data_IF_739189985268
#
_entry.id   IF_739189985268
#
_cell.length_a   1.000
_cell.length_b   1.000
_cell.length_c   1.000
_cell.angle_alpha   90.00
_cell.angle_beta   90.00
_cell.angle_gamma   90.00
#
_symmetry.space_group_name_H-M   'P 1'
#
loop_
_entity.id
_entity.type
_entity.pdbx_description
1 polymer ?
#
# COMPACT_ATOMS: atom_id res chain seq x y z
N UNK A 1 -29.55 56.66 40.50
CA UNK A 1 -28.80 55.24 40.76
C UNK A 1 -29.45 54.74 39.69
N UNK A 2 -28.92 53.65 38.95
CA UNK A 2 -29.09 52.73 37.81
C UNK A 2 -28.36 51.41 37.57
N UNK A 3 -29.33 50.60 38.32
CA UNK A 3 -28.72 49.52 38.31
C UNK A 3 -28.39 48.79 36.93
N UNK A 4 -27.01 47.93 36.99
CA UNK A 4 -26.88 47.54 35.80
C UNK A 4 -27.37 45.90 35.90
N UNK A 5 -28.11 45.44 34.19
CA UNK A 5 -28.71 43.88 33.89
C UNK A 5 -27.21 43.21 33.90
N UNK A 6 -27.27 42.53 34.64
CA UNK A 6 -26.46 40.99 34.18
C UNK A 6 -27.02 40.01 33.40
N UNK A 7 -26.53 39.89 31.82
CA UNK A 7 -27.87 38.60 31.38
C UNK A 7 -26.38 37.81 30.81
N UNK A 8 -26.73 36.57 32.13
CA UNK A 8 -25.98 35.32 32.00
C UNK A 8 -26.18 34.54 30.78
N UNK A 9 -25.39 34.63 29.70
CA UNK A 9 -25.28 33.87 28.48
C UNK A 9 -25.31 32.39 28.79
N UNK A 10 -26.13 31.17 29.02
CA UNK A 10 -26.00 29.79 29.40
C UNK A 10 -25.44 29.37 28.01
N UNK A 11 -24.04 28.79 28.31
CA UNK A 11 -23.71 27.98 26.82
C UNK A 11 -24.11 26.56 27.04
N UNK A 12 -25.44 26.30 25.98
CA UNK A 12 -25.65 24.47 26.16
C UNK A 12 -24.85 24.29 25.28
N UNK A 13 -23.83 23.21 26.04
CA UNK A 13 -22.77 22.43 25.07
C UNK A 13 -23.96 20.81 24.61
N UNK A 14 -23.94 21.27 23.24
CA UNK A 14 -24.73 20.03 22.71
C UNK A 14 -24.02 19.33 22.52
N UNK A 15 -23.63 17.89 23.10
CA UNK A 15 -23.13 17.03 23.27
C UNK A 15 -23.50 15.78 21.91
N UNK A 16 -23.33 15.99 20.81
CA UNK A 16 -23.54 14.98 19.83
C UNK A 16 -22.87 13.84 20.10
N UNK A 17 -23.57 12.96 20.47
CA UNK A 17 -23.27 11.72 20.83
C UNK A 17 -23.72 11.07 19.18
N UNK A 18 -22.70 10.65 18.54
CA UNK A 18 -22.62 10.08 17.03
C UNK A 18 -23.23 8.62 17.81
N UNK A 19 -24.44 8.10 17.63
CA UNK A 19 -24.66 7.06 17.24
C UNK A 19 -24.10 6.31 16.57
N UNK A 20 -22.90 5.22 16.79
CA UNK A 20 -22.06 4.56 15.92
C UNK A 20 -23.26 3.57 15.83
N UNK A 21 -24.04 2.67 14.59
CA UNK A 21 -24.25 1.89 14.33
C UNK A 21 -23.28 0.20 14.71
N UNK A 22 -23.84 0.06 15.46
CA UNK A 22 -23.14 -1.40 16.34
C UNK A 22 -22.39 -2.27 14.63
N UNK A 23 -21.48 -2.09 14.62
CA UNK A 23 -20.89 -2.85 13.32
C UNK A 23 -21.62 -4.59 14.23
N UNK A 24 -22.41 -5.23 13.01
CA UNK A 24 -22.26 -6.79 13.61
C UNK A 24 -21.15 -7.19 14.06
N UNK A 25 -20.91 -8.11 15.49
CA UNK A 25 -19.53 -8.38 15.41
C UNK A 25 -19.38 -9.71 14.99
N UNK A 26 -18.36 -10.01 14.51
CA UNK A 26 -17.51 -11.69 13.92
C UNK A 26 -18.29 -12.42 14.23
N UNK A 27 -19.19 -13.57 13.98
CA UNK A 27 -18.93 -14.32 14.75
C UNK A 27 -18.04 -15.44 14.76
N UNK A 28 -17.68 -15.85 16.28
CA UNK A 28 -16.86 -16.87 16.67
C UNK A 28 -16.17 -18.04 15.72
N UNK A 29 -14.97 -18.16 15.55
CA UNK A 29 -15.23 -19.26 14.64
C UNK A 29 -13.63 -19.89 14.74
N UNK A 30 -13.54 -20.97 14.61
CA UNK A 30 -12.59 -21.79 14.52
C UNK A 30 -11.80 -22.23 13.16
N UNK A 31 -10.29 -22.08 12.91
CA UNK A 31 -10.31 -22.60 11.68
C UNK A 31 -9.11 -23.91 11.85
N UNK A 32 -9.45 -24.62 11.61
CA UNK A 32 -8.49 -25.94 11.68
C UNK A 32 -7.58 -25.87 10.35
N UNK A 33 -6.46 -26.02 10.33
CA UNK A 33 -4.90 -25.98 9.62
C UNK A 33 -4.24 -27.07 9.44
N UNK A 34 -3.82 -27.51 8.56
CA UNK A 34 -2.95 -28.35 8.52
C UNK A 34 -1.58 -28.45 8.50
N UNK A 35 -1.16 -26.77 8.50
CA UNK A 35 -0.08 -26.45 9.32
C UNK A 35 -0.25 -24.78 9.03
N UNK A 36 0.29 -24.22 9.85
CA UNK A 36 0.50 -22.51 10.52
C UNK A 36 1.50 -22.37 10.35
N UNK A 37 2.35 -21.43 8.70
CA UNK A 37 3.50 -21.10 9.10
C UNK A 37 3.23 -19.96 9.61
N UNK A 38 3.91 -19.33 10.98
CA UNK A 38 4.34 -17.96 11.56
C UNK A 38 5.58 -17.45 11.09
N UNK A 39 5.53 -16.21 10.30
CA UNK A 39 6.64 -15.49 9.41
C UNK A 39 7.14 -14.51 10.19
N UNK A 40 6.69 -14.09 11.62
CA UNK A 40 6.83 -13.80 12.71
C UNK A 40 8.19 -14.26 13.56
N UNK A 41 8.03 -15.24 13.45
CA UNK A 41 8.92 -16.63 14.62
C UNK A 41 9.80 -17.06 13.21
N UNK A 42 9.42 -17.32 11.78
CA UNK A 42 9.96 -18.92 11.10
C UNK A 42 9.53 -19.86 11.48
N UNK A 43 8.65 -20.26 12.25
CA UNK A 43 8.24 -21.54 12.57
C UNK A 43 6.86 -22.24 11.55
N UNK A 44 7.15 -23.46 11.87
CA UNK A 44 5.85 -23.86 11.53
C UNK A 44 4.98 -25.11 12.15
N UNK A 45 3.81 -24.65 12.32
CA UNK A 45 3.32 -25.94 13.63
C UNK A 45 2.20 -26.36 12.42
N UNK A 46 2.40 -27.86 12.76
CA UNK A 46 1.02 -28.96 11.79
C UNK A 46 -0.43 -29.18 13.22
N UNK A 47 -1.23 -29.61 12.06
CA UNK A 47 -2.39 -29.93 13.01
C UNK A 47 -3.13 -28.61 13.93
N UNK A 48 -2.69 -27.87 13.85
CA UNK A 48 -3.45 -26.44 14.78
C UNK A 48 -4.12 -25.74 14.15
N UNK A 49 -5.15 -25.33 15.24
CA UNK A 49 -6.39 -24.68 15.19
C UNK A 49 -6.24 -22.58 15.76
N UNK A 50 -6.64 -22.03 14.89
CA UNK A 50 -7.12 -20.41 15.00
C UNK A 50 -8.56 -20.36 15.65
N UNK A 51 -8.49 -19.68 16.72
CA UNK A 51 -9.63 -19.15 17.30
C UNK A 51 -9.68 -17.70 16.98
N UNK A 52 -11.17 -17.42 16.11
CA UNK A 52 -11.21 -16.30 15.89
C UNK A 52 -12.61 -15.66 16.61
N UNK A 53 -12.46 -14.25 17.29
CA UNK A 53 -13.59 -13.85 17.56
C UNK A 53 -13.53 -12.56 17.96
N UNK A 54 -14.47 -11.70 17.35
CA UNK A 54 -14.86 -10.24 17.30
C UNK A 54 -13.52 -9.86 16.55
N UNK A 55 -13.06 -10.50 15.38
CA UNK A 55 -12.42 -9.75 14.52
C UNK A 55 -10.81 -9.80 15.03
N UNK A 56 -10.69 -10.70 15.86
CA UNK A 56 -9.26 -10.97 16.35
C UNK A 56 -9.17 -12.52 16.54
N UNK A 57 -7.85 -12.93 17.02
CA UNK A 57 -7.28 -13.84 17.35
C UNK A 57 -7.64 -14.36 18.45
N UNK A 58 -8.19 -15.20 19.33
CA UNK A 58 -8.55 -15.47 20.21
C UNK A 58 -7.36 -16.67 21.06
N UNK A 59 -7.37 -15.98 22.20
CA UNK A 59 -6.55 -17.02 23.09
C UNK A 59 -6.93 -18.40 23.29
N UNK A 60 -8.35 -17.95 23.55
CA UNK A 60 -9.72 -18.80 23.95
C UNK A 60 -9.99 -19.99 23.08
N UNK A 61 -10.70 -21.14 23.09
CA UNK A 61 -11.68 -21.59 21.58
C UNK A 61 -12.91 -21.35 22.00
N UNK A 62 -13.53 -20.73 20.57
CA UNK A 62 -14.91 -20.33 20.91
C UNK A 62 -16.05 -21.15 21.93
N UNK A 63 -17.06 -20.64 21.68
CA UNK A 63 -18.39 -21.29 22.45
C UNK A 63 -18.11 -22.66 22.06
N UNK A 64 -19.03 -23.36 22.38
CA UNK A 64 -19.60 -24.87 22.00
C UNK A 64 -20.61 -24.71 21.13
N UNK A 65 -20.60 -24.87 19.68
CA UNK A 65 -21.61 -25.14 18.43
C UNK A 65 -21.29 -24.07 17.80
N UNK A 66 -19.94 -22.94 17.95
CA UNK A 66 -19.45 -22.24 17.23
C UNK A 66 -18.84 -22.73 15.78
N UNK A 67 -18.49 -22.28 14.48
CA UNK A 67 -18.71 -22.26 13.34
C UNK A 67 -17.44 -23.26 13.09
N UNK A 68 -17.34 -23.95 12.38
CA UNK A 68 -15.62 -24.56 11.99
C UNK A 68 -15.70 -24.17 10.51
N UNK A 69 -14.41 -23.80 10.25
CA UNK A 69 -13.78 -23.71 8.88
C UNK A 69 -12.64 -25.00 9.33
N UNK A 70 -13.04 -25.49 8.15
CA UNK A 70 -11.98 -26.98 8.06
C UNK A 70 -10.98 -26.33 6.60
N UNK A 71 -9.62 -26.14 7.30
CA UNK A 71 -8.38 -25.84 6.37
C UNK A 71 -7.23 -27.39 6.65
N UNK A 72 -7.50 -28.14 7.14
CA UNK A 72 -6.87 -29.16 7.59
C UNK A 72 -5.95 -29.99 6.66
N UNK A 73 -6.33 -29.66 4.69
CA UNK A 73 -5.56 -30.06 3.68
C UNK A 73 -4.53 -29.05 3.78
N UNK A 74 -4.45 -27.88 4.12
CA UNK A 74 -4.28 -26.51 3.64
C UNK A 74 -3.08 -26.04 4.61
N UNK A 75 -2.35 -25.02 4.08
CA UNK A 75 -1.07 -24.30 4.62
C UNK A 75 -1.69 -22.60 4.85
N UNK A 76 -2.27 -22.59 6.20
CA UNK A 76 -2.67 -21.29 6.76
C UNK A 76 -1.63 -19.99 7.15
N UNK A 77 -1.52 -19.35 6.50
CA UNK A 77 -0.79 -17.59 6.57
C UNK A 77 -1.66 -16.61 7.47
N UNK A 78 -0.93 -16.03 8.03
CA UNK A 78 -1.96 -14.56 8.19
C UNK A 78 -1.92 -13.84 6.69
N UNK A 79 -2.96 -12.98 6.77
CA UNK A 79 -3.58 -12.42 5.75
C UNK A 79 -2.51 -11.08 5.18
N UNK A 80 -2.16 -11.31 3.69
CA UNK A 80 -1.35 -10.44 3.15
C UNK A 80 -1.82 -9.06 3.30
N UNK A 81 -0.22 -8.18 3.00
CA UNK A 81 -0.39 -6.69 2.81
C UNK A 81 0.18 -6.57 1.80
N UNK A 82 -0.61 -5.64 0.76
CA UNK A 82 0.22 -4.79 -0.18
C UNK A 82 0.23 -3.87 -0.34
N UNK A 83 1.52 -2.89 0.56
CA UNK A 83 2.11 -1.53 0.82
C UNK A 83 2.23 -0.72 -0.19
N UNK A 84 1.80 -0.51 -1.36
CA UNK A 84 1.69 -0.23 -2.69
C UNK A 84 0.68 -0.67 -3.64
N UNK A 85 -0.40 0.29 -3.85
CA UNK A 85 -1.17 -0.09 -5.08
C UNK A 85 -2.50 0.82 -5.12
N UNK A 86 -2.90 0.88 -5.98
CA UNK A 86 -3.57 2.18 -6.83
C UNK A 86 -5.22 1.34 -6.96
N UNK A 87 -5.86 1.39 -6.24
CA UNK A 87 -7.06 1.00 -6.72
C UNK A 87 -8.29 1.84 -7.57
N UNK A 88 -7.95 2.67 -7.84
CA UNK A 88 -8.62 3.89 -8.47
C UNK A 88 -7.94 3.94 -10.14
N UNK A 89 -6.52 3.20 -10.21
CA UNK A 89 -6.19 2.81 -11.98
C UNK A 89 -6.51 1.09 -12.03
N UNK A 90 -7.17 1.01 -13.44
CA UNK A 90 -6.70 0.17 -14.31
C UNK A 90 -5.56 -0.43 -15.10
N UNK A 91 -4.23 -0.41 -14.90
CA UNK A 91 -3.25 -0.68 -15.97
C UNK A 91 -3.26 0.97 -16.41
N UNK A 92 -1.84 0.96 -16.56
CA UNK A 92 -1.08 2.47 -16.89
C UNK A 92 0.23 1.92 -18.26
N UNK A 93 0.58 1.01 -18.70
CA UNK A 93 1.58 0.36 -19.25
C UNK A 93 2.07 1.53 -20.80
N UNK A 94 0.78 2.60 -20.97
CA UNK A 94 0.93 3.39 -22.35
C UNK A 94 0.71 4.54 -21.46
N UNK A 95 1.23 6.00 -21.97
CA UNK A 95 0.11 7.33 -21.63
C UNK A 95 -0.98 7.18 -22.13
N UNK A 96 -1.48 6.33 -23.13
CA UNK A 96 -2.88 6.22 -23.59
C UNK A 96 -3.68 5.84 -22.80
N UNK A 97 -3.20 4.80 -21.94
CA UNK A 97 -4.72 3.94 -21.29
C UNK A 97 -4.06 5.14 -20.02
N UNK A 98 -3.17 5.79 -19.43
CA UNK A 98 -3.15 6.48 -18.53
C UNK A 98 -4.32 7.63 -18.39
N UNK A 99 -3.81 8.40 -19.65
CA UNK A 99 -4.87 9.29 -20.08
C UNK A 99 -6.65 9.33 -20.54
N UNK A 100 -6.88 7.74 -21.12
CA UNK A 100 -7.99 7.52 -21.26
C UNK A 100 -8.90 7.41 -19.47
N UNK A 101 -8.36 7.12 -19.06
CA UNK A 101 -9.31 6.92 -17.41
C UNK A 101 -8.86 8.19 -17.03
N UNK A 102 -7.97 9.44 -17.13
CA UNK A 102 -7.93 10.53 -16.73
C UNK A 102 -9.02 11.20 -17.03
N UNK A 103 -9.14 11.34 -18.53
CA UNK A 103 -9.90 12.25 -19.08
C UNK A 103 -11.58 11.64 -19.84
N UNK A 104 -11.41 10.33 -19.66
CA UNK A 104 -12.71 10.00 -20.20
C UNK A 104 -13.69 8.95 -19.09
N UNK A 105 -13.07 8.73 -18.53
CA UNK A 105 -13.67 7.93 -17.11
C UNK A 105 -13.98 8.87 -15.95
N UNK A 106 -15.54 8.96 -15.59
CA UNK A 106 -16.22 9.70 -14.49
C UNK A 106 -15.60 9.22 -13.19
N UNK A 107 -15.67 10.01 -12.41
CA UNK A 107 -15.41 9.41 -10.83
C UNK A 107 -16.22 8.01 -10.37
N UNK A 108 -17.28 8.49 -10.44
CA UNK A 108 -18.22 7.22 -9.77
C UNK A 108 -17.94 6.03 -10.50
N UNK A 109 -17.69 6.03 -11.86
CA UNK A 109 -17.33 4.98 -12.76
C UNK A 109 -16.04 4.30 -11.67
N UNK A 110 -14.86 4.70 -11.89
CA UNK A 110 -13.90 4.81 -11.33
C UNK A 110 -13.90 4.18 -10.01
N UNK A 111 -14.70 4.61 -8.72
CA UNK A 111 -14.84 4.09 -7.69
C UNK A 111 -15.86 2.75 -7.54
N UNK A 112 -16.55 2.38 -8.56
CA UNK A 112 -17.17 1.31 -8.50
C UNK A 112 -16.21 -0.22 -9.29
N UNK A 113 -15.22 0.60 -10.22
CA UNK A 113 -13.94 -0.20 -10.72
C UNK A 113 -13.48 -0.71 -9.27
N UNK A 114 -12.79 0.49 -8.84
CA UNK A 114 -12.09 -0.08 -7.75
C UNK A 114 -12.61 -0.83 -6.46
N UNK A 115 -13.68 -0.93 -6.30
CA UNK A 115 -14.73 -1.67 -5.48
C UNK A 115 -14.42 -3.16 -6.18
N UNK A 116 -14.73 -3.46 -7.52
CA UNK A 116 -14.12 -4.31 -7.80
C UNK A 116 -13.00 -5.25 -7.87
N UNK A 117 -11.97 -3.89 -8.24
CA UNK A 117 -10.38 -4.33 -7.39
C UNK A 117 -9.91 -4.78 -6.54
N UNK A 118 -10.98 -4.43 -5.42
CA UNK A 118 -10.54 -4.43 -4.00
C UNK A 118 -10.81 -6.01 -3.65
N UNK A 119 -11.83 -6.39 -4.61
CA UNK A 119 -12.45 -7.81 -4.18
C UNK A 119 -11.63 -8.61 -4.84
N UNK A 120 -10.83 -8.57 -5.74
CA UNK A 120 -9.73 -9.34 -6.83
C UNK A 120 -8.42 -9.30 -5.39
N UNK A 121 -8.03 -8.22 -4.82
CA UNK A 121 -7.24 -7.70 -3.67
C UNK A 121 -7.57 -8.80 -2.51
N UNK A 122 -8.93 -9.14 -2.12
CA UNK A 122 -9.22 -10.02 -1.13
C UNK A 122 -9.46 -11.47 -1.79
N UNK A 123 -9.53 -11.86 -3.10
CA UNK A 123 -9.75 -13.13 -3.48
C UNK A 123 -7.96 -13.70 -3.96
N UNK A 124 -6.85 -12.55 -3.85
CA UNK A 124 -5.42 -12.97 -4.28
C UNK A 124 -5.09 -13.40 -2.68
N UNK A 125 -5.96 -12.93 -1.30
CA UNK A 125 -5.40 -12.98 0.11
C UNK A 125 -4.66 -11.71 0.42
N UNK A 126 -4.77 -10.28 0.03
CA UNK A 126 -4.47 -9.13 0.30
C UNK A 126 -5.58 -8.79 0.87
N UNK A 127 -5.48 -8.90 2.61
CA UNK A 127 -6.46 -8.39 3.33
C UNK A 127 -6.16 -6.90 3.89
N UNK A 128 -5.28 -6.04 3.67
CA UNK A 128 -4.66 -5.21 3.84
C UNK A 128 -4.27 -4.68 2.53
N UNK A 129 -4.42 -3.17 2.03
CA UNK A 129 -3.41 -2.78 0.84
C UNK A 129 -3.46 -1.04 1.63
N UNK A 130 -2.14 -0.22 1.46
CA UNK A 130 -1.95 0.70 1.15
C UNK A 130 -2.20 0.97 -0.43
N UNK A 131 -3.33 2.56 -0.36
CA UNK A 131 -3.60 2.80 -1.82
C UNK A 131 -2.82 3.93 -1.62
N UNK A 132 -1.86 4.20 -2.82
CA UNK A 132 -0.22 5.33 -2.62
C UNK A 132 -1.01 6.34 -4.43
N UNK A 133 -1.88 6.80 -3.85
CA UNK A 133 -2.36 7.84 -5.39
C UNK A 133 -4.04 7.37 -5.91
N UNK A 134 -4.58 8.31 -6.19
CA UNK A 134 -6.30 7.93 -6.57
C UNK A 134 -5.96 8.30 -8.47
N UNK A 135 -4.93 8.87 -8.44
CA UNK A 135 -4.59 9.22 -10.64
C UNK A 135 -5.56 10.30 -10.43
N UNK A 136 -6.31 11.49 -10.04
CA UNK A 136 -7.18 12.34 -10.07
C UNK A 136 -8.73 12.34 -9.84
N UNK A 137 -9.02 10.67 -8.80
CA UNK A 137 -9.60 10.52 -8.33
C UNK A 137 -10.49 11.40 -7.13
N UNK A 138 -9.64 12.21 -6.92
CA UNK A 138 -9.27 12.86 -5.43
C UNK A 138 -9.43 12.08 -4.64
N UNK A 139 -10.03 12.00 -3.31
CA UNK A 139 -10.34 11.20 -1.94
C UNK A 139 -10.81 10.04 -2.10
N UNK A 140 -11.25 9.62 -3.06
CA UNK A 140 -12.09 8.29 -3.22
C UNK A 140 -11.81 6.72 -2.92
N UNK A 141 -10.61 7.07 -2.42
CA UNK A 141 -10.05 5.64 -1.35
C UNK A 141 -10.24 5.95 -0.36
N UNK A 142 -10.35 7.70 0.40
CA UNK A 142 -10.67 7.89 1.51
C UNK A 142 -12.57 6.88 1.95
N UNK A 143 -12.81 7.42 0.68
CA UNK A 143 -14.23 6.94 0.53
C UNK A 143 -14.48 5.35 0.82
N UNK A 144 -13.83 4.71 -0.07
CA UNK A 144 -13.91 3.31 -0.26
C UNK A 144 -13.63 2.83 1.22
N UNK A 145 -12.29 2.96 1.44
CA UNK A 145 -12.16 2.33 3.27
C UNK A 145 -13.29 2.77 3.67
N UNK A 146 -14.25 3.77 3.96
CA UNK A 146 -15.00 4.25 4.71
C UNK A 146 -16.29 3.51 4.62
N UNK A 147 -16.72 3.17 3.22
CA UNK A 147 -17.38 1.90 2.93
C UNK A 147 -17.09 0.80 3.26
N UNK A 148 -15.90 0.03 2.93
CA UNK A 148 -15.66 -0.75 3.60
C UNK A 148 -15.33 -1.71 5.25
N UNK A 149 -15.04 -0.25 6.22
CA UNK A 149 -14.93 -0.19 7.24
C UNK A 149 -16.94 -0.17 8.12
N UNK A 150 -17.80 0.22 6.96
CA UNK A 150 -18.75 0.05 7.60
C UNK A 150 -19.54 -0.85 6.81
N UNK A 151 -19.31 -1.88 6.19
CA UNK A 151 -19.70 -2.74 5.50
C UNK A 151 -20.60 -2.79 4.57
N UNK A 152 -20.40 -1.58 4.14
CA UNK A 152 -21.64 -1.38 2.76
C UNK A 152 -20.71 -2.00 1.38
N UNK A 153 -19.34 -2.49 1.89
CA UNK A 153 -19.28 -3.43 0.62
C UNK A 153 -17.87 -4.50 1.12
N UNK A 154 -17.93 -5.11 0.86
CA UNK A 154 -17.07 -6.22 1.28
C UNK A 154 -15.20 -5.70 0.45
N UNK A 155 -14.43 -5.55 1.28
CA UNK A 155 -12.80 -5.16 0.48
C UNK A 155 -12.27 -5.22 2.14
N UNK A 156 -10.70 -5.07 1.30
CA UNK A 156 -9.62 -5.10 2.77
C UNK A 156 -9.59 -3.73 3.77
N UNK A 157 -9.01 -3.84 4.97
CA UNK A 157 -8.20 -2.61 5.08
C UNK A 157 -7.66 -2.23 3.93
N UNK A 158 -7.92 -0.40 4.08
CA UNK A 158 -7.21 0.31 2.97
C UNK A 158 -6.76 1.58 4.02
N UNK A 159 -5.53 1.87 3.65
CA UNK A 159 -4.46 2.63 4.25
C UNK A 159 -4.29 3.91 2.97
N UNK A 160 -5.13 4.96 3.32
CA UNK A 160 -5.27 5.85 2.17
C UNK A 160 -4.61 7.16 2.20
N UNK A 161 -4.07 7.41 1.06
CA UNK A 161 -3.28 8.76 0.56
C UNK A 161 -3.71 9.75 0.18
N UNK A 162 -5.09 9.83 -0.57
CA UNK A 162 -5.55 11.13 -1.71
C UNK A 162 -4.37 10.33 -2.67
N UNK A 163 -4.59 12.08 -3.38
CA UNK A 163 -4.07 12.54 -4.39
C UNK A 163 -2.67 12.10 -3.83
N UNK A 164 -1.60 11.70 -4.93
CA UNK A 164 -0.47 11.80 -4.86
C UNK A 164 0.21 13.63 -4.97
N UNK A 165 1.33 13.86 -4.15
CA UNK A 165 1.56 15.12 -4.35
C UNK A 165 2.82 15.19 -5.43
N UNK A 166 2.91 16.38 -6.20
CA UNK A 166 3.96 17.34 -7.35
C UNK A 166 3.90 18.37 -7.32
N UNK A 167 4.73 18.71 -8.35
CA UNK A 167 4.79 20.26 -8.17
C UNK A 167 4.49 20.55 -9.76
N UNK A 168 4.04 21.86 -10.10
CA UNK A 168 3.30 21.90 -11.36
C UNK A 168 4.42 21.33 -12.57
N UNK A 169 3.86 20.46 -13.47
CA UNK A 169 4.94 19.83 -14.04
C UNK A 169 5.28 18.94 -14.12
N UNK A 170 5.35 18.46 -12.95
CA UNK A 170 6.00 17.50 -12.51
C UNK A 170 5.31 15.76 -12.62
N UNK A 171 3.72 15.91 -13.09
CA UNK A 171 2.98 14.85 -13.55
C UNK A 171 1.70 14.68 -14.42
N UNK A 172 2.24 15.82 -15.85
CA UNK A 172 1.14 16.20 -16.58
C UNK A 172 0.24 15.46 -17.74
N UNK A 173 -0.33 15.67 -18.21
CA UNK A 173 -0.91 14.79 -19.75
C UNK A 173 -0.20 15.76 -20.47
N UNK A 174 0.60 14.55 -21.25
CA UNK A 174 1.57 15.14 -22.56
C UNK A 174 0.75 15.27 -23.48
N UNK A 175 0.92 16.35 -24.61
CA UNK A 175 0.67 16.04 -25.91
C UNK A 175 -0.47 17.01 -26.41
N UNK A 176 -1.11 17.77 -25.16
CA UNK A 176 -1.57 18.39 -25.37
C UNK A 176 -2.07 20.38 -25.44
N UNK A 177 -2.81 20.77 -26.11
CA UNK A 177 -2.76 22.14 -26.55
C UNK A 177 -2.48 22.91 -25.11
N UNK A 178 -1.71 24.02 -24.94
CA UNK A 178 -1.64 24.17 -23.67
C UNK A 178 -2.53 25.15 -22.76
N UNK A 179 -3.81 25.68 -24.00
CA UNK A 179 -4.70 26.78 -24.01
C UNK A 179 -6.23 25.44 -23.19
N UNK A 180 -5.77 24.23 -23.16
CA UNK A 180 -6.57 23.17 -22.73
C UNK A 180 -6.58 23.08 -21.18
N UNK A 181 -7.59 23.35 -20.12
CA UNK A 181 -7.53 22.95 -18.93
C UNK A 181 -7.18 21.94 -18.49
N UNK A 182 -6.67 20.54 -18.38
CA UNK A 182 -6.65 19.28 -18.04
C UNK A 182 -6.51 19.37 -16.50
N UNK A 183 -7.29 18.10 -16.52
CA UNK A 183 -7.51 17.67 -15.35
C UNK A 183 -6.04 17.25 -14.97
N UNK A 184 -5.60 16.99 -12.90
CA UNK A 184 -4.48 16.81 -12.52
C UNK A 184 -4.40 15.59 -11.80
N UNK A 185 -3.74 14.38 -12.33
CA UNK A 185 -3.84 13.37 -11.98
C UNK A 185 -3.35 13.40 -10.05
N UNK A 186 -2.72 13.86 -9.67
CA UNK A 186 -1.87 14.92 -8.47
C UNK A 186 -2.09 16.29 -7.79
N UNK A 187 -1.64 15.96 -6.98
CA UNK A 187 -2.26 17.09 -5.97
C UNK A 187 -0.71 18.18 -6.32
N UNK A 188 -0.73 19.46 -7.01
CA UNK A 188 0.15 20.74 -7.03
C UNK A 188 0.65 21.14 -5.59
N UNK A 189 1.94 21.02 -5.43
CA UNK A 189 2.35 22.17 -4.47
C UNK A 189 3.55 22.79 -4.81
N UNK A 190 3.49 24.21 -5.05
CA UNK A 190 4.87 24.67 -5.06
C UNK A 190 5.64 25.91 -4.32
N UNK A 191 6.63 25.94 -3.63
CA UNK A 191 7.21 25.74 -2.49
C UNK A 191 6.62 25.27 -1.17
N UNK A 192 7.96 26.07 -0.22
CA UNK A 192 7.40 25.14 1.28
C UNK A 192 6.27 25.45 1.53
N UNK A 193 5.79 26.80 1.59
CA UNK A 193 4.25 27.01 2.34
C UNK A 193 3.30 26.20 2.02
N UNK A 194 3.15 26.27 0.34
CA UNK A 194 2.27 25.86 -0.54
C UNK A 194 1.81 24.51 -0.27
N UNK A 195 3.12 23.72 0.06
CA UNK A 195 3.74 22.25 0.47
C UNK A 195 3.18 21.73 1.72
N UNK A 196 3.16 22.48 2.73
CA UNK A 196 2.58 22.47 4.05
C UNK A 196 0.85 22.77 3.89
N UNK A 197 0.80 23.52 2.95
CA UNK A 197 -1.00 23.81 3.01
C UNK A 197 -1.59 22.46 2.45
N UNK A 198 -1.13 21.91 1.32
CA UNK A 198 -0.73 20.94 0.81
C UNK A 198 -1.12 19.89 1.50
N UNK A 199 -0.38 19.35 2.16
CA UNK A 199 -0.46 18.04 3.40
C UNK A 199 -1.49 18.52 4.39
N UNK A 200 -2.05 19.73 4.95
CA UNK A 200 -3.17 19.63 5.69
C UNK A 200 -4.32 19.64 5.23
N UNK A 201 -4.35 19.91 3.56
CA UNK A 201 -5.16 20.05 3.18
C UNK A 201 -5.47 17.83 2.93
N UNK A 202 -4.53 17.27 2.18
CA UNK A 202 -5.11 16.17 2.50
C UNK A 202 -5.40 15.38 4.17
N UNK A 203 -4.40 15.78 5.10
CA UNK A 203 -5.04 15.12 6.26
C UNK A 203 -6.45 15.65 6.79
N UNK A 204 -6.91 17.15 6.40
CA UNK A 204 -8.24 17.33 6.63
C UNK A 204 -9.27 16.21 6.28
N UNK A 205 -8.73 15.86 4.89
CA UNK A 205 -9.86 15.14 3.85
C UNK A 205 -9.50 13.79 4.32
N UNK A 206 -8.69 13.39 5.61
CA UNK A 206 -8.50 11.96 6.13
C UNK A 206 -7.57 10.99 5.83
N UNK A 207 -6.70 11.46 5.20
CA UNK A 207 -5.50 10.15 4.70
C UNK A 207 -5.20 9.31 5.81
N UNK A 208 -4.34 8.77 5.77
CA UNK A 208 -3.58 7.66 6.03
C UNK A 208 -2.04 8.19 6.25
N UNK A 209 -1.69 8.54 5.24
CA UNK A 209 -0.30 8.52 4.32
C UNK A 209 -0.43 9.50 3.97
N UNK A 210 0.96 10.34 2.99
CA UNK A 210 1.36 11.32 2.23
C UNK A 210 2.03 10.61 1.07
N UNK A 211 1.54 10.53 -0.19
CA UNK A 211 2.52 10.24 -1.32
C UNK A 211 3.30 11.43 -1.98
N UNK A 212 4.52 11.11 -2.41
CA UNK A 212 4.95 12.17 -3.19
C UNK A 212 5.57 11.39 -4.67
N UNK A 213 5.63 12.51 -5.60
CA UNK A 213 7.01 12.02 -6.48
C UNK A 213 8.07 12.57 -7.07
N UNK A 214 9.13 12.04 -5.72
CA UNK A 214 10.57 12.45 -5.87
C UNK A 214 11.48 13.08 -7.37
N UNK A 215 10.61 12.27 -8.04
CA UNK A 215 11.45 12.18 -9.10
C UNK A 215 10.82 11.45 -11.12
N UNK A 216 11.40 11.97 -11.37
CA UNK A 216 10.77 12.12 -12.83
C UNK A 216 11.86 11.89 -14.53
N UNK A 217 11.21 11.59 -15.17
CA UNK A 217 12.68 11.53 -16.68
C UNK A 217 13.92 11.33 -16.82
N UNK A 218 13.66 9.64 -16.24
CA UNK A 218 14.78 8.68 -15.82
C UNK A 218 15.45 8.85 -17.50
N UNK A 219 17.36 9.36 -17.13
CA UNK A 219 17.89 9.37 -18.36
C UNK A 219 19.34 8.65 -18.22
N UNK A 220 20.48 7.87 -18.70
CA UNK A 220 21.83 8.34 -18.30
C UNK A 220 22.73 9.06 -18.82
N UNK A 221 23.72 9.57 -17.49
CA UNK A 221 24.49 10.27 -17.86
C UNK A 221 25.13 9.95 -18.53
N UNK A 222 26.49 10.65 -19.30
CA UNK A 222 27.74 11.03 -19.77
C UNK A 222 28.61 10.01 -19.16
N UNK A 223 28.91 9.50 -18.34
CA UNK A 223 29.45 8.98 -17.46
C UNK A 223 29.48 7.44 -17.31
N UNK A 224 27.90 7.42 -17.86
CA UNK A 224 27.43 6.07 -17.78
C UNK A 224 26.40 5.80 -16.24
N UNK A 225 26.53 7.04 -15.43
CA UNK A 225 25.61 6.91 -14.14
C UNK A 225 24.07 6.89 -14.70
N UNK A 226 23.25 6.96 -13.53
CA UNK A 226 21.93 7.48 -13.46
C UNK A 226 21.33 8.64 -13.14
N UNK A 227 20.21 8.93 -13.73
CA UNK A 227 19.59 10.73 -13.19
C UNK A 227 17.94 10.62 -13.75
N UNK A 228 17.66 11.55 -12.67
CA UNK A 228 16.48 12.30 -13.36
C UNK A 228 16.46 13.55 -13.03
N UNK A 229 14.82 14.27 -13.32
CA UNK A 229 14.21 15.41 -12.33
C UNK A 229 13.82 15.41 -11.37
N UNK A 230 14.50 15.92 -10.29
CA UNK A 230 13.96 16.09 -9.33
C UNK A 230 12.75 16.80 -9.36
N UNK A 231 11.17 16.38 -8.84
CA UNK A 231 10.59 17.25 -8.97
C UNK A 231 10.30 18.58 -8.00
N UNK A 232 10.69 17.93 -6.59
CA UNK A 232 10.98 18.86 -5.12
C UNK A 232 12.26 19.46 -5.19
N UNK A 233 12.19 20.66 -4.29
CA UNK A 233 13.90 21.79 -3.94
C UNK A 233 13.67 20.43 -2.56
N UNK A 234 15.08 20.53 -2.11
CA UNK A 234 15.21 20.05 -0.87
C UNK A 234 14.19 20.16 0.47
N UNK A 235 14.15 21.65 0.23
CA UNK A 235 13.14 23.08 1.23
C UNK A 235 11.24 22.52 0.90
N UNK A 236 11.09 22.01 -0.34
CA UNK A 236 10.07 21.87 -0.58
C UNK A 236 9.28 20.21 0.13
N UNK A 237 10.52 19.25 -0.11
CA UNK A 237 10.39 18.00 0.42
C UNK A 237 10.68 18.11 1.96
N UNK A 238 11.45 18.91 2.04
CA UNK A 238 11.20 18.85 3.72
C UNK A 238 9.97 19.25 4.28
N UNK A 239 9.45 20.36 3.77
CA UNK A 239 8.64 20.79 4.66
C UNK A 239 7.38 20.01 4.39
N UNK A 240 7.68 18.88 3.53
CA UNK A 240 6.15 18.01 3.40
C UNK A 240 6.40 17.33 4.49
N UNK A 241 7.74 16.54 4.49
CA UNK A 241 7.58 15.58 5.19
C UNK A 241 7.85 16.09 6.92
N UNK A 242 8.39 17.14 7.10
CA UNK A 242 8.14 17.93 8.68
C UNK A 242 6.78 18.13 8.66
N UNK A 243 5.64 18.30 7.96
CA UNK A 243 4.32 18.65 8.01
C UNK A 243 3.56 17.93 8.33
N UNK A 244 3.98 16.30 7.40
CA UNK A 244 3.02 14.98 7.54
C UNK A 244 3.76 14.30 8.82
N UNK A 245 4.63 14.75 9.53
CA UNK A 245 5.11 14.24 10.93
C UNK A 245 4.75 14.77 11.76
N UNK A 246 4.36 16.15 11.72
CA UNK A 246 3.97 16.76 12.70
C UNK A 246 2.40 16.50 13.45
N UNK A 247 1.53 16.14 11.77
CA UNK A 247 0.49 15.39 12.00
C UNK A 247 0.37 14.17 11.82
N UNK A 248 1.43 13.55 12.65
CA UNK A 248 1.45 12.34 12.76
C UNK A 248 0.95 11.20 11.59
N UNK A 249 1.74 11.68 10.10
CA UNK A 249 1.42 10.89 9.11
C UNK A 249 3.02 10.17 8.73
N UNK A 250 2.65 9.42 7.98
CA UNK A 250 4.06 8.83 7.44
C UNK A 250 4.52 9.39 5.63
N UNK A 251 5.23 9.69 5.73
CA UNK A 251 5.48 9.88 3.62
C UNK A 251 5.89 9.00 2.75
N UNK A 252 5.31 8.24 1.91
CA UNK A 252 6.07 7.26 0.83
C UNK A 252 6.23 7.88 -0.26
N UNK A 253 7.47 8.13 -0.97
CA UNK A 253 8.54 8.62 -1.69
C UNK A 253 8.29 7.45 -3.11
N UNK A 254 7.71 7.81 -4.74
CA UNK A 254 7.89 7.50 -5.48
C UNK A 254 9.46 7.46 -5.92
N UNK A 255 10.50 7.21 -6.29
CA UNK A 255 11.74 7.47 -6.27
C UNK A 255 12.83 6.54 -7.29
N UNK A 256 12.99 6.19 -8.10
CA UNK A 256 13.86 5.22 -9.47
C UNK A 256 15.24 5.94 -9.05
N UNK A 257 15.58 7.01 -9.26
CA UNK A 257 17.22 7.66 -9.44
C UNK A 257 17.85 7.74 -8.48
N UNK A 258 18.94 7.65 -7.75
CA UNK A 258 20.35 8.15 -6.80
C UNK A 258 19.68 9.58 -6.78
N UNK A 259 19.35 10.66 -7.32
CA UNK A 259 19.00 11.73 -7.26
C UNK A 259 17.63 12.27 -6.66
N UNK A 260 16.93 11.62 -7.07
CA UNK A 260 15.18 11.41 -6.23
C UNK A 260 15.34 11.07 -4.77
N UNK A 261 15.96 9.73 -4.56
CA UNK A 261 16.67 9.32 -3.33
C UNK A 261 17.36 9.85 -2.34
N UNK A 262 18.78 11.08 -2.56
CA UNK A 262 19.23 11.49 -2.14
C UNK A 262 18.28 13.02 -1.26
N UNK A 263 17.44 13.49 -2.24
CA UNK A 263 16.22 14.14 -2.06
C UNK A 263 14.82 14.08 -1.04
N UNK A 264 14.44 12.56 -1.24
CA UNK A 264 13.68 11.85 -0.24
C UNK A 264 14.31 11.46 0.74
N UNK A 265 15.42 10.84 0.49
CA UNK A 265 15.84 10.72 2.43
C UNK A 265 16.51 11.55 3.09
N UNK A 266 16.98 12.36 2.78
CA UNK A 266 17.14 14.05 3.30
C UNK A 266 16.46 14.77 3.59
N UNK A 267 14.76 14.66 3.49
CA UNK A 267 14.02 15.07 3.87
C UNK A 267 12.96 14.08 5.15
N UNK A 268 13.65 12.92 5.29
CA UNK A 268 13.33 11.91 6.49
C UNK A 268 12.06 10.70 5.64
N UNK A 269 12.02 10.51 4.43
CA UNK A 269 10.31 9.85 4.45
C UNK A 269 10.79 8.51 4.88
N UNK A 270 9.70 7.74 5.17
CA UNK A 270 9.05 6.63 5.20
C UNK A 270 9.64 6.06 4.71
N UNK A 271 9.11 5.23 3.44
CA UNK A 271 9.29 4.77 2.59
C UNK A 271 9.77 5.07 1.11
N UNK A 272 10.96 4.34 0.31
CA UNK A 272 11.19 4.35 -1.17
C UNK A 272 10.34 3.61 -1.40
N UNK A 273 9.43 4.15 -2.76
CA UNK A 273 8.61 2.88 -3.48
C UNK A 273 9.51 2.85 -4.93
N UNK A 274 9.75 1.73 -5.61
CA UNK A 274 10.33 1.44 -6.43
C UNK A 274 11.61 1.19 -6.27
N UNK A 275 12.75 2.44 -6.47
CA UNK A 275 13.85 2.50 -6.40
C UNK A 275 14.42 1.62 -7.01
N UNK A 276 15.08 1.63 -8.43
CA UNK A 276 14.96 0.54 -9.37
C UNK A 276 16.59 1.36 -9.04
N UNK A 277 17.24 2.30 -8.60
CA UNK A 277 18.51 2.23 -8.83
C UNK A 277 19.00 3.22 -7.41
N UNK A 278 19.38 2.07 -6.61
CA UNK A 278 19.51 2.17 -5.09
C UNK A 278 21.53 1.71 -5.24
N UNK A 279 21.88 2.77 -5.18
CA UNK A 279 23.44 3.28 -5.05
C UNK A 279 23.71 2.32 -3.62
N UNK A 280 25.02 2.76 -3.12
CA UNK A 280 25.64 2.01 -2.00
C UNK A 280 25.26 3.42 -0.99
N UNK A 281 25.54 4.56 -1.36
CA UNK A 281 25.41 5.38 -0.11
C UNK A 281 23.70 5.46 -0.14
N UNK A 282 22.75 5.76 -0.96
CA UNK A 282 20.83 5.56 -0.77
C UNK A 282 21.02 4.27 0.38
N UNK A 283 21.80 2.70 -0.07
CA UNK A 283 21.14 1.82 1.05
C UNK A 283 21.95 2.03 2.06
N UNK A 284 22.95 2.80 2.36
CA UNK A 284 23.53 2.62 3.37
C UNK A 284 22.63 3.73 4.43
N UNK A 285 22.00 4.95 3.73
CA UNK A 285 21.38 5.85 4.04
C UNK A 285 20.06 5.22 4.97
N UNK A 286 19.16 4.02 4.26
CA UNK A 286 18.31 3.88 4.22
C UNK A 286 17.94 2.58 5.40
N UNK A 287 19.39 2.11 5.60
CA UNK A 287 19.29 1.05 6.80
C UNK A 287 19.86 1.63 8.17
N UNK A 288 20.53 2.97 8.02
CA UNK A 288 20.79 3.76 9.05
C UNK A 288 19.92 4.23 9.77
N UNK A 289 18.88 4.98 8.70
CA UNK A 289 17.34 5.54 9.12
C UNK A 289 16.05 4.66 9.42
N UNK A 290 16.52 3.56 8.94
CA UNK A 290 15.37 2.89 9.23
C UNK A 290 14.06 2.72 7.81
N UNK A 291 14.62 3.45 6.42
CA UNK A 291 13.40 3.71 6.17
C UNK A 291 13.23 2.37 4.94
N UNK A 292 12.16 2.08 4.80
CA UNK A 292 11.64 0.62 3.88
C UNK A 292 11.90 0.98 2.55
N UNK A 293 11.83 -0.05 2.05
CA UNK A 293 12.09 -0.43 0.43
C UNK A 293 10.91 -0.82 -0.01
N UNK A 294 10.19 -0.49 -0.72
CA UNK A 294 8.76 -1.27 -1.85
C UNK A 294 9.26 -1.54 -2.95
N UNK A 295 9.60 -2.53 -3.57
CA UNK A 295 9.81 -2.63 -4.80
C UNK A 295 9.23 -2.95 -6.21
N UNK A 296 7.81 -3.14 -5.63
CA UNK A 296 6.80 -3.45 -6.68
C UNK A 296 7.49 -4.15 -8.16
N UNK A 297 8.01 -4.58 -7.93
CA UNK A 297 8.56 -5.68 -9.12
C UNK A 297 7.55 -6.04 -10.39
N UNK A 298 6.57 -6.61 -9.66
CA UNK A 298 5.31 -6.94 -10.46
C UNK A 298 4.81 -6.01 -11.95
N UNK A 299 4.86 -4.53 -11.50
CA UNK A 299 4.41 -4.11 -12.23
C UNK A 299 5.49 -3.45 -13.16
N UNK A 300 6.37 -3.32 -12.91
CA UNK A 300 8.25 -3.22 -13.49
C UNK A 300 7.84 -4.13 -15.05
N UNK A 301 8.06 -5.78 -14.39
CA UNK A 301 7.51 -6.58 -15.19
C UNK A 301 6.75 -6.09 -16.70
N UNK A 302 5.26 -6.06 -15.93
CA UNK A 302 4.14 -5.55 -16.98
C UNK A 302 4.41 -4.64 -17.68
N UNK A 303 5.00 -3.30 -17.14
CA UNK A 303 5.21 -2.02 -18.08
C UNK A 303 6.52 -2.28 -19.18
N UNK A 304 7.33 -2.69 -18.44
CA UNK A 304 8.78 -3.13 -19.34
C UNK A 304 8.27 -3.08 -20.64
N UNK A 305 8.02 -4.31 -21.16
CA UNK A 305 7.67 -4.48 -22.38
C UNK A 305 6.80 -3.73 -23.24
N UNK A 306 5.82 -3.02 -22.79
CA UNK A 306 5.36 -1.63 -24.20
C UNK A 306 6.12 -0.69 -23.66
N UNK A 307 6.30 -0.43 -22.75
CA UNK A 307 7.56 1.25 -22.33
C UNK A 307 8.54 0.91 -23.17
N UNK A 308 9.32 -0.22 -23.42
CA UNK A 308 10.82 -0.88 -24.26
C UNK A 308 10.91 -0.66 -25.21
N UNK A 309 9.45 -1.07 -25.98
CA UNK A 309 9.65 -0.21 -27.63
C UNK A 309 9.14 0.81 -28.04
N UNK A 310 8.80 1.66 -27.11
CA UNK A 310 9.42 3.04 -27.52
C UNK A 310 10.61 3.92 -26.81
N UNK A 311 11.51 3.41 -25.59
CA UNK A 311 12.42 3.96 -25.16
C UNK A 311 13.18 3.08 -24.17
N UNK A 312 14.54 2.17 -24.58
CA UNK A 312 15.05 0.88 -24.07
C UNK A 312 15.27 0.98 -22.81
N UNK A 313 15.42 2.29 -22.12
CA UNK A 313 15.58 2.81 -20.71
C UNK A 313 15.22 1.87 -20.35
N UNK A 314 13.93 1.35 -20.18
CA UNK A 314 12.93 0.97 -19.78
C UNK A 314 13.67 -1.11 -19.14
N UNK A 315 14.45 -1.47 -20.38
CA UNK A 315 15.38 -2.59 -20.01
C UNK A 315 16.23 -2.86 -19.29
N UNK A 316 16.78 -1.18 -19.34
CA UNK A 316 18.47 -1.48 -18.42
C UNK A 316 18.03 -0.75 -16.64
N UNK A 317 16.79 -0.27 -16.87
CA UNK A 317 16.06 -0.15 -15.13
C UNK A 317 15.70 -1.47 -14.57
N UNK A 318 15.32 -2.30 -15.77
CA UNK A 318 15.02 -3.81 -15.24
C UNK A 318 16.32 -4.45 -14.69
N UNK A 319 16.84 -4.90 -15.27
CA UNK A 319 18.63 -4.75 -14.82
C UNK A 319 18.98 -4.25 -14.10
N UNK A 320 18.88 -2.77 -13.56
CA UNK A 320 19.42 -1.81 -12.41
C UNK A 320 18.61 -2.03 -10.51
N UNK A 321 17.40 -2.78 -11.35
CA UNK A 321 16.14 -2.24 -10.23
C UNK A 321 16.67 -3.99 -9.89
N UNK A 322 16.79 -5.25 -10.25
CA UNK A 322 17.62 -6.06 -10.16
C UNK A 322 19.02 -6.31 -9.13
N UNK A 323 19.61 -5.37 -9.36
CA UNK A 323 20.71 -5.09 -9.03
C UNK A 323 20.38 -4.38 -7.18
N UNK A 324 20.07 -3.37 -7.63
CA UNK A 324 19.32 -2.55 -6.39
C UNK A 324 18.84 -3.30 -5.14
N UNK A 325 17.75 -4.35 -6.06
CA UNK A 325 16.88 -5.60 -4.98
C UNK A 325 17.80 -6.24 -3.89
N UNK A 326 18.55 -6.68 -4.77
CA UNK A 326 20.04 -7.60 -4.09
C UNK A 326 21.02 -7.39 -3.25
N UNK A 327 21.20 -5.73 -3.08
CA UNK A 327 22.10 -4.94 -2.65
C UNK A 327 21.31 -4.51 -1.17
N UNK A 328 20.26 -3.77 -1.67
CA UNK A 328 19.40 -3.82 -0.12
C UNK A 328 18.80 -5.14 0.63
N UNK A 329 18.32 -6.38 0.09
CA UNK A 329 18.41 -6.99 0.65
C UNK A 329 19.53 -7.47 1.68
N UNK A 330 20.65 -7.62 0.56
CA UNK A 330 22.42 -7.91 1.42
C UNK A 330 22.36 -6.95 2.39
N UNK A 331 22.04 -5.41 2.27
CA UNK A 331 22.53 -4.71 3.41
C UNK A 331 21.72 -4.51 4.34
N UNK A 332 20.52 -5.27 4.86
CA UNK A 332 19.29 -5.89 5.57
C UNK A 332 18.02 -4.77 5.48
N UNK A 333 18.03 -3.64 4.35
CA UNK A 333 17.11 -2.60 4.48
C UNK A 333 15.53 -3.22 4.23
N UNK A 334 14.86 -3.20 5.25
CA UNK A 334 13.62 -3.18 6.05
C UNK A 334 12.91 -3.59 4.16
N UNK A 335 12.88 -4.69 3.86
CA UNK A 335 11.74 -4.83 2.36
C UNK A 335 9.77 -5.55 2.83
N UNK A 336 9.79 -3.92 2.30
CA UNK A 336 8.08 -4.38 2.16
C UNK A 336 7.32 -4.56 1.14
N UNK A 337 6.65 -5.60 0.94
CA UNK A 337 5.80 -6.30 0.38
C UNK A 337 4.84 -5.38 -1.13
N UNK A 338 5.62 -4.93 -1.97
CA UNK A 338 4.01 -3.99 -2.90
C UNK A 338 4.24 -4.16 -4.02
N UNK A 339 3.14 -4.03 -4.70
CA UNK A 339 3.27 -4.64 -5.78
C UNK A 339 2.70 -3.51 -7.17
N UNK A 340 2.19 -2.57 -6.97
CA UNK A 340 1.87 -1.10 -7.55
C UNK A 340 0.77 -1.38 -8.32
N UNK A 341 -0.30 -2.86 -8.03
CA UNK A 341 -1.14 -3.42 -8.81
C UNK A 341 -1.99 -1.53 -8.87
N UNK A 342 -2.83 -1.81 -9.87
CA UNK A 342 -3.32 -0.65 -10.88
C UNK A 342 -2.41 0.05 -12.03
N UNK A 343 -1.35 0.17 -11.74
CA UNK A 343 -0.17 0.38 -12.62
C UNK A 343 -0.11 -1.10 -13.29
N UNK A 344 -0.79 -2.18 -13.55
CA UNK A 344 -0.54 -3.08 -14.11
C UNK A 344 -2.77 -3.58 -14.00
N UNK A 345 -3.53 -4.04 -14.54
CA UNK A 345 -4.41 -4.39 -14.96
C UNK A 345 -4.83 -5.32 -13.53
N UNK A 346 -5.42 -4.99 -12.93
CA UNK A 346 -5.88 -6.14 -11.50
C UNK A 346 -6.68 -7.33 -11.89
N UNK A 347 -7.11 -7.79 -12.87
CA UNK A 347 -7.59 -8.63 -13.28
C UNK A 347 -6.67 -9.23 -14.30
N UNK A 348 -5.66 -8.59 -14.96
CA UNK A 348 -4.69 -9.41 -15.45
C UNK A 348 -3.56 -10.22 -14.91
N UNK A 349 -3.35 -9.41 -13.46
CA UNK A 349 -1.76 -9.79 -13.30
C UNK A 349 -2.70 -10.28 -11.77
N UNK A 350 -1.76 -11.09 -11.13
CA UNK A 350 -2.07 -11.97 -9.44
C UNK A 350 -1.05 -11.12 -8.70
N UNK A 351 -1.55 -10.28 -7.52
CA UNK A 351 -0.56 -9.40 -6.72
C UNK A 351 0.51 -10.42 -5.88
N UNK A 352 0.18 -11.55 -6.14
CA UNK A 352 1.26 -12.78 -5.52
C UNK A 352 2.42 -12.96 -6.00
N UNK A 353 2.37 -12.80 -7.41
CA UNK A 353 3.69 -12.43 -8.01
C UNK A 353 4.97 -11.83 -7.73
N UNK A 354 4.80 -10.94 -6.91
CA UNK A 354 5.99 -10.44 -6.99
C UNK A 354 6.16 -11.49 -5.65
N UNK A 355 5.71 -12.26 -5.02
CA UNK A 355 6.69 -12.91 -3.94
C UNK A 355 8.12 -14.32 -4.99
N UNK A 356 6.75 -14.56 -6.16
CA UNK A 356 7.90 -14.93 -6.79
C UNK A 356 8.97 -14.35 -7.68
N UNK A 357 8.74 -12.72 -8.18
CA UNK A 357 9.93 -12.59 -8.17
C UNK A 357 11.01 -11.92 -7.20
N UNK A 358 10.87 -11.71 -5.85
CA UNK A 358 11.33 -11.24 -4.83
C UNK A 358 12.25 -12.55 -4.47
N UNK A 359 11.52 -14.00 -4.26
CA UNK A 359 12.41 -14.84 -4.66
C UNK A 359 13.30 -15.25 -5.71
N UNK A 360 13.11 -15.10 -6.56
CA UNK A 360 13.97 -15.45 -8.09
C UNK A 360 15.10 -14.44 -7.90
N UNK A 361 14.81 -13.10 -7.68
CA UNK A 361 15.68 -12.41 -7.00
C UNK A 361 16.89 -12.46 -5.70
N UNK A 362 16.54 -13.44 -5.07
CA UNK A 362 17.93 -13.80 -3.91
C UNK A 362 17.05 -13.71 -2.74
N UNK A 363 15.98 -13.25 -2.95
CA UNK A 363 15.45 -13.40 -1.21
C UNK A 363 14.69 -14.69 -0.88
N UNK A 364 14.48 -15.10 0.46
CA UNK A 364 14.37 -16.62 1.09
C UNK A 364 12.97 -16.31 0.53
N UNK A 365 12.30 -17.61 0.75
CA UNK A 365 10.85 -17.90 1.05
C UNK A 365 9.98 -17.25 2.35
N UNK A 366 10.78 -17.45 3.16
CA UNK A 366 10.54 -16.73 4.88
C UNK A 366 11.11 -15.28 4.49
N UNK A 367 11.61 -14.80 4.13
CA UNK A 367 11.73 -13.34 4.26
C UNK A 367 10.45 -12.43 3.00
N UNK A 368 9.97 -13.17 2.46
CA UNK A 368 9.20 -13.21 0.99
C UNK A 368 8.03 -12.80 1.95
N UNK A 369 7.29 -13.98 2.89
CA UNK A 369 6.70 -14.33 3.33
C UNK A 369 6.66 -12.91 4.57
N UNK A 370 7.83 -12.54 5.10
CA UNK A 370 8.05 -11.19 6.09
C UNK A 370 7.38 -10.09 5.35
N UNK A 371 7.68 -9.69 4.45
CA UNK A 371 8.01 -8.57 3.57
C UNK A 371 6.09 -8.20 3.03
N UNK A 372 5.26 -9.67 3.10
CA UNK A 372 3.94 -9.01 3.23
C UNK A 372 3.02 -8.96 4.46
N UNK A 373 3.53 -9.58 5.42
CA UNK A 373 3.38 -9.75 6.74
C UNK A 373 3.68 -8.69 7.79
N UNK A 374 5.04 -9.28 8.53
CA UNK A 374 5.51 -8.72 9.70
C UNK A 374 6.10 -7.26 9.00
N UNK A 375 7.02 -7.16 8.10
CA UNK A 375 7.63 -6.06 7.63
C UNK A 375 6.50 -4.76 6.80
N UNK A 376 5.63 -5.57 6.51
CA UNK A 376 4.59 -4.68 5.93
C UNK A 376 3.73 -3.97 7.00
N UNK A 377 3.67 -4.82 7.84
CA UNK A 377 3.23 -4.51 9.06
C UNK A 377 3.27 -3.27 10.36
N UNK A 378 4.85 -3.26 10.08
CA UNK A 378 5.72 -2.45 10.54
C UNK A 378 5.60 -1.03 9.79
N UNK A 379 6.07 -0.98 8.86
CA UNK A 379 5.44 0.01 7.75
C UNK A 379 4.63 0.31 8.17
N UNK A 380 3.34 -0.05 7.85
CA UNK A 380 1.97 1.05 8.43
C UNK A 380 1.65 1.13 9.64
N UNK A 381 2.87 1.00 10.76
CA UNK A 381 2.56 1.22 12.14
C UNK A 381 1.49 0.31 12.59
N UNK A 382 1.15 -1.03 12.47
CA UNK A 382 0.60 -1.87 12.56
C UNK A 382 1.32 -3.30 13.14
N UNK A 383 2.38 -3.25 13.48
CA UNK A 383 3.06 -4.33 14.38
C UNK A 383 2.46 -5.08 15.21
N UNK A 384 2.07 -6.18 15.48
CA UNK A 384 1.72 -7.01 16.66
C UNK A 384 0.51 -6.97 16.73
N UNK A 385 -0.27 -6.50 15.68
CA UNK A 385 -1.85 -6.04 14.96
C UNK A 385 -2.14 -6.28 13.86
N UNK A 386 -1.42 -6.61 13.03
CA UNK A 386 -1.43 -7.20 11.09
C UNK A 386 -0.13 -7.90 11.32
N UNK A 387 -0.57 -8.84 10.26
CA UNK A 387 0.53 -9.30 9.98
C UNK A 387 1.26 -11.13 10.45
N UNK A 388 0.06 -11.41 11.26
CA UNK A 388 0.44 -12.07 12.48
C UNK A 388 -1.05 -13.31 12.98
N UNK A 389 -0.68 -14.67 13.65
CA UNK A 389 -1.99 -15.13 13.79
C UNK A 389 -2.01 -15.86 15.52
N UNK A 390 -1.37 -14.79 16.07
CA UNK A 390 -0.92 -14.82 17.88
C UNK A 390 -2.27 -14.41 18.71
N UNK A 391 -2.50 -14.83 19.43
CA UNK A 391 -3.71 -13.93 20.29
C UNK A 391 -3.06 -12.35 20.08
N UNK A 392 -5.00 -11.43 20.04
CA UNK A 392 -4.70 -10.13 19.90
C UNK A 392 -4.47 -9.47 18.67
N UNK A 393 -4.02 -10.48 17.68
CA UNK A 393 -4.02 -9.79 16.33
C UNK A 393 -5.06 -9.84 16.00
N UNK A 394 -4.84 -9.35 14.48
CA UNK A 394 -6.45 -8.82 13.65
C UNK A 394 -6.71 -10.47 12.98
N UNK A 395 -8.12 -10.82 12.92
CA UNK A 395 -8.09 -12.19 12.47
C UNK A 395 -8.29 -12.20 10.47
N UNK A 396 -7.23 -12.13 10.24
CA UNK A 396 -6.82 -12.07 8.93
C UNK A 396 -5.76 -13.02 8.62
N UNK A 397 -6.32 -14.31 7.87
CA UNK A 397 -6.24 -15.69 7.26
C UNK A 397 -5.91 -15.85 6.29
N UNK A 398 -4.96 -16.54 5.37
CA UNK A 398 -4.97 -17.06 3.98
C UNK A 398 -4.55 -18.64 4.19
N UNK A 399 -5.20 -19.40 3.18
CA UNK A 399 -5.02 -20.52 3.15
C UNK A 399 -4.58 -20.78 1.84
N UNK A 400 -3.41 -21.17 1.19
CA UNK A 400 -2.70 -22.12 0.21
C UNK A 400 -2.73 -23.55 -0.20
N UNK A 401 -3.05 -24.53 -0.90
CA UNK A 401 -2.49 -25.62 -1.40
C UNK A 401 -1.17 -25.69 -1.70
N UNK A 402 -0.56 -27.05 -0.97
CA UNK A 402 1.08 -27.15 -0.95
C UNK A 402 1.87 -26.38 -0.09
N UNK A 403 3.06 -26.32 -0.01
CA UNK A 403 4.04 -26.07 0.99
C UNK A 403 4.52 -24.70 -0.16
N UNK A 404 3.83 -22.78 0.82
CA UNK A 404 5.30 -22.04 0.18
C UNK A 404 6.77 -21.47 0.17
N UNK A 405 7.05 -22.86 1.29
CA UNK A 405 8.69 -22.67 1.55
C UNK A 405 9.46 -23.47 0.08
N UNK A 406 8.68 -24.37 -0.18
CA UNK A 406 9.15 -24.95 -1.33
C UNK A 406 8.52 -24.11 -2.74
N UNK A 407 7.66 -24.33 -2.73
CA UNK A 407 7.24 -23.01 -3.80
C UNK A 407 6.20 -22.27 -4.05
N UNK A 408 7.02 -20.95 -3.45
CA UNK A 408 6.60 -19.74 -3.35
C UNK A 408 5.17 -19.14 -4.12
N UNK A 409 5.54 -19.85 -5.60
CA UNK A 409 4.08 -19.86 -6.80
C UNK A 409 2.73 -20.44 -6.08
N UNK A 410 2.62 -21.18 -5.11
CA UNK A 410 1.49 -21.74 -4.44
C UNK A 410 0.80 -20.68 -4.02
N UNK A 411 1.23 -19.19 -3.69
CA UNK A 411 1.15 -18.22 -3.23
C UNK A 411 -0.34 -17.65 -3.93
N UNK A 412 0.39 -17.45 -5.39
CA UNK A 412 -0.42 -17.24 -6.33
C UNK A 412 -1.74 -17.82 -6.40
N UNK A 413 -2.53 -19.20 -5.63
CA UNK A 413 -3.35 -19.77 -5.34
C UNK A 413 -4.08 -19.94 -4.10
N UNK A 414 -4.54 -18.76 -3.55
CA UNK A 414 -5.24 -18.71 -2.76
C UNK A 414 -6.68 -19.85 -2.59
N UNK A 415 -6.67 -20.71 -1.55
CA UNK A 415 -7.89 -21.63 -1.70
C UNK A 415 -9.29 -20.89 -0.41
N UNK A 416 -8.50 -20.09 0.72
CA UNK A 416 -9.30 -19.37 1.62
C UNK A 416 -8.81 -18.18 2.32
N UNK A 417 -9.67 -17.46 2.75
CA UNK A 417 -9.42 -16.32 2.99
C UNK A 417 -10.54 -15.35 4.00
N UNK A 418 -9.98 -15.10 5.03
CA UNK A 418 -10.69 -14.69 6.63
C UNK A 418 -10.17 -13.49 6.59
N UNK A 419 -10.81 -12.37 6.37
CA UNK A 419 -10.47 -11.17 6.67
C UNK A 419 -11.41 -10.54 7.19
N UNK A 420 -10.85 -10.28 8.57
CA UNK A 420 -11.65 -9.11 9.73
C UNK A 420 -12.21 -9.97 10.67
N UNK A 421 -12.06 -11.54 10.59
CA UNK A 421 -13.45 -12.25 11.19
C UNK A 421 -14.06 -12.97 10.59
N UNK A 422 -14.14 -12.52 9.30
CA UNK A 422 -15.04 -13.01 8.29
C UNK A 422 -15.00 -14.48 7.06
N UNK A 423 -15.47 -14.97 6.83
CA UNK A 423 -15.00 -16.02 5.73
C UNK A 423 -15.30 -15.21 4.40
N UNK A 424 -14.76 -14.67 3.68
CA UNK A 424 -14.71 -14.06 1.96
C UNK A 424 -14.48 -15.06 0.54
N UNK A 425 -13.37 -16.17 1.32
CA UNK A 425 -13.29 -17.12 -0.03
C UNK A 425 -13.42 -18.70 1.02
N UNK A 426 -13.85 -19.23 0.15
CA UNK A 426 -13.70 -20.63 0.92
C UNK A 426 -12.78 -21.55 -0.09
N UNK A 427 -12.47 -22.88 0.14
CA UNK A 427 -12.22 -23.69 -0.63
C UNK A 427 -13.75 -24.55 -1.42
N UNK A 428 -13.50 -24.69 -2.84
CA UNK A 428 -14.34 -25.09 -3.60
C UNK A 428 -14.68 -26.59 -3.04
#
# INVERSE_FOLDING_TARGET
MKRPFCISLAVLAVVTVALRAPRAAAEPLAVRCGRILDPSTRTVRTGATVFLDDGKVSAAPPPAGARTLDLSAFACLPGFIDAHTHLLLQGDATSAEYDEQVLLESGPYRVLRAAAAARIALDHGFTTVRDLGTEGAGFADVDLRRAFQRGILPGPRVFASGPAMSVTGGYPLLGYSWERKMPDGVLKCDGPDDCRKAVRFQVQNGVDWIKVYADRSYYRTPDGGWAAIANFTPEEMKAIVEEAHNLRKKVAAHSMTPSGHRVALSAGVDSIEHGDVLDEETVKAMVARKVAYCPTITVADFVKGPRSKTNPIWDQLWTAAQDSFKRAYKAGVPIAFGTDAGGFDWDKRNQAEEFSFMVAWGMTPWDALRSATVVAADLLGQAGWLGCLAPGCAADLVAVAGDPLRDVRTLEKTVAVVSQGKVVKRPD
#
